data_IF_486537337592
#
_entry.id   IF_486537337592
#
_cell.length_a   1.000
_cell.length_b   1.000
_cell.length_c   1.000
_cell.angle_alpha   90.00
_cell.angle_beta   90.00
_cell.angle_gamma   90.00
#
_symmetry.space_group_name_H-M   'P 1'
#
loop_
_entity.id
_entity.type
_entity.pdbx_description
1 polymer ?
#
# COMPACT_ATOMS: atom_id res chain seq x y z
N UNK A 1 -26.15 -22.29 44.49
CA UNK A 1 -25.39 -21.51 43.74
C UNK A 1 -26.13 -22.14 42.33
N UNK A 2 -26.11 -20.90 41.30
CA UNK A 2 -26.73 -21.00 40.21
C UNK A 2 -25.61 -21.48 39.15
N UNK A 3 -25.69 -22.23 38.47
CA UNK A 3 -25.11 -22.55 37.44
C UNK A 3 -23.90 -20.97 36.75
N UNK A 4 -24.65 -19.87 36.60
CA UNK A 4 -24.17 -18.88 36.36
C UNK A 4 -23.46 -18.09 36.70
N UNK A 5 -23.40 -18.69 38.76
CA UNK A 5 -22.79 -18.12 39.84
C UNK A 5 -21.43 -18.87 39.80
N UNK A 6 -21.45 -19.85 39.58
CA UNK A 6 -20.24 -20.83 39.55
C UNK A 6 -19.06 -20.36 38.31
N UNK A 7 -19.67 -20.17 36.63
CA UNK A 7 -19.10 -20.18 35.80
C UNK A 7 -18.78 -18.27 36.33
N UNK A 8 -19.45 -17.32 36.92
CA UNK A 8 -18.60 -16.27 36.97
C UNK A 8 -17.84 -16.49 37.88
N UNK A 9 -17.20 -17.06 39.08
CA UNK A 9 -16.86 -17.34 40.03
C UNK A 9 -15.12 -17.87 38.98
N UNK A 10 -15.57 -18.80 38.12
CA UNK A 10 -14.62 -18.99 37.46
C UNK A 10 -13.74 -17.87 36.30
N UNK A 11 -14.51 -17.55 35.61
CA UNK A 11 -13.96 -16.31 35.08
C UNK A 11 -13.71 -14.99 35.90
N UNK A 12 -13.77 -14.96 37.42
CA UNK A 12 -12.96 -13.99 37.65
C UNK A 12 -12.10 -14.32 38.15
N UNK A 13 -11.68 -15.50 38.11
CA UNK A 13 -10.38 -16.07 38.77
C UNK A 13 -9.28 -16.95 37.51
N UNK A 14 -9.81 -17.62 36.63
CA UNK A 14 -9.23 -17.91 35.43
C UNK A 14 -8.82 -17.34 33.96
N UNK A 15 -9.95 -15.60 33.68
CA UNK A 15 -9.99 -15.27 32.70
C UNK A 15 -8.37 -14.79 32.26
N UNK A 16 -8.01 -13.96 33.45
CA UNK A 16 -6.70 -13.48 32.86
C UNK A 16 -5.42 -14.63 32.48
N UNK A 17 -5.43 -15.59 33.43
CA UNK A 17 -4.37 -16.44 33.47
C UNK A 17 -4.47 -17.47 31.89
N UNK A 18 -6.01 -17.73 31.72
CA UNK A 18 -6.02 -18.79 30.67
C UNK A 18 -6.41 -17.98 29.03
N UNK A 19 -6.78 -16.70 29.28
CA UNK A 19 -6.69 -15.74 28.51
C UNK A 19 -5.89 -14.66 28.02
N UNK A 20 -4.45 -15.08 27.38
CA UNK A 20 -3.07 -14.10 27.30
C UNK A 20 -3.81 -12.62 26.68
N UNK A 21 -3.27 -11.73 27.47
CA UNK A 21 -3.39 -10.00 27.30
C UNK A 21 -5.07 -9.71 27.59
N UNK A 22 -5.55 -10.76 27.96
CA UNK A 22 -7.43 -10.26 28.30
C UNK A 22 -7.00 -9.30 29.70
N UNK A 23 -8.25 -8.60 29.65
CA UNK A 23 -8.84 -8.09 31.15
C UNK A 23 -10.18 -7.72 31.20
N UNK A 24 -10.80 -8.44 32.65
CA UNK A 24 -11.65 -8.06 32.82
C UNK A 24 -12.48 -7.10 33.65
N UNK A 25 -13.23 -6.45 32.91
CA UNK A 25 -14.02 -4.80 33.06
C UNK A 25 -15.28 -5.08 33.83
N UNK A 26 -16.20 -5.94 33.88
CA UNK A 26 -16.93 -6.55 34.10
C UNK A 26 -17.48 -8.05 34.61
N UNK A 27 -17.73 -8.78 35.44
CA UNK A 27 -18.37 -9.81 35.68
C UNK A 27 -19.52 -9.72 36.53
N UNK A 28 -20.76 -9.86 36.41
CA UNK A 28 -21.91 -9.46 37.03
C UNK A 28 -23.21 -10.52 36.01
N UNK A 29 -23.79 -10.68 36.83
CA UNK A 29 -25.06 -12.17 36.40
C UNK A 29 -25.18 -11.49 35.19
N UNK A 30 -25.87 -10.54 35.01
CA UNK A 30 -26.14 -9.93 33.90
C UNK A 30 -25.18 -9.41 32.53
N UNK A 31 -24.02 -9.17 32.78
CA UNK A 31 -22.91 -9.03 31.53
C UNK A 31 -21.21 -9.64 31.93
N UNK A 32 -20.93 -10.22 31.20
CA UNK A 32 -19.02 -10.23 31.04
C UNK A 32 -19.38 -9.36 30.52
N UNK A 33 -17.93 -8.80 30.62
CA UNK A 33 -17.23 -7.48 30.06
C UNK A 33 -15.50 -7.87 30.01
N UNK A 34 -15.07 -8.59 29.13
CA UNK A 34 -13.42 -8.81 28.98
C UNK A 34 -13.08 -7.62 27.61
N UNK A 35 -11.89 -7.02 27.79
CA UNK A 35 -11.38 -6.41 27.04
C UNK A 35 -9.64 -7.43 26.50
N UNK A 36 -9.84 -8.18 25.47
CA UNK A 36 -8.25 -9.04 25.08
C UNK A 36 -7.75 -7.95 23.86
N UNK A 37 -6.09 -7.68 24.61
CA UNK A 37 -4.90 -6.75 23.87
C UNK A 37 -4.26 -8.07 23.33
N UNK A 38 -3.51 -7.57 21.97
CA UNK A 38 -2.96 -8.34 21.38
C UNK A 38 -1.67 -7.33 21.70
N UNK A 39 -1.90 -6.23 20.51
CA UNK A 39 -1.39 -5.04 20.40
C UNK A 39 -1.80 -3.80 20.42
N UNK A 40 -1.62 -2.42 20.24
CA UNK A 40 -2.29 -1.13 21.00
C UNK A 40 -3.60 -1.37 19.37
N UNK A 41 -3.29 -1.79 18.33
CA UNK A 41 -4.27 -2.00 17.27
C UNK A 41 -4.66 -2.91 16.81
N UNK A 42 -4.59 -4.23 17.97
CA UNK A 42 -5.30 -5.28 17.75
C UNK A 42 -6.26 -6.13 19.28
N UNK A 43 -7.07 -5.07 19.72
CA UNK A 43 -7.87 -4.57 20.87
C UNK A 43 -9.29 -5.00 20.68
N UNK A 44 -10.02 -5.87 21.32
CA UNK A 44 -11.50 -6.37 20.95
C UNK A 44 -11.78 -6.27 22.43
N UNK A 45 -13.23 -5.79 22.66
CA UNK A 45 -14.13 -5.60 23.75
C UNK A 45 -15.13 -6.91 23.51
N UNK A 46 -14.75 -7.90 24.18
CA UNK A 46 -15.78 -8.58 24.54
C UNK A 46 -17.35 -8.40 25.28
N UNK A 47 -18.56 -7.73 24.95
CA UNK A 47 -19.32 -7.85 25.95
C UNK A 47 -20.07 -9.21 25.90
N UNK A 48 -20.39 -9.70 26.56
CA UNK A 48 -21.33 -11.18 26.57
C UNK A 48 -22.39 -11.36 27.89
N UNK A 49 -24.00 -11.27 27.41
CA UNK A 49 -24.85 -11.49 27.92
C UNK A 49 -25.14 -12.83 28.53
N UNK A 50 -26.00 -12.93 29.09
CA UNK A 50 -26.16 -14.75 29.56
C UNK A 50 -28.21 -14.53 29.14
N UNK A 51 -28.31 -15.19 28.29
CA UNK A 51 -29.97 -15.76 27.78
C UNK A 51 -30.77 -16.22 28.98
N UNK A 52 -31.89 -15.63 29.03
CA UNK A 52 -32.77 -16.20 30.00
C UNK A 52 -32.59 -17.93 30.35
N UNK A 53 -32.46 -18.39 29.15
CA UNK A 53 -32.05 -20.42 29.54
C UNK A 53 -31.09 -20.56 29.33
N UNK A 54 -30.18 -19.72 29.39
CA UNK A 54 -28.58 -20.28 29.76
C UNK A 54 -28.59 -21.35 30.77
N UNK A 55 -27.67 -22.56 30.35
CA UNK A 55 -26.77 -22.60 29.45
C UNK A 55 -27.41 -23.49 28.09
N UNK A 56 -29.02 -23.36 28.57
CA UNK A 56 -29.33 -24.56 27.38
C UNK A 56 -29.42 -23.53 25.61
N UNK A 57 -29.69 -22.45 26.07
CA UNK A 57 -29.52 -21.08 24.86
C UNK A 57 -28.40 -20.80 25.11
N UNK A 58 -27.44 -20.28 23.68
CA UNK A 58 -26.68 -19.71 22.99
C UNK A 58 -26.13 -18.29 24.37
N UNK A 59 -24.77 -17.92 24.53
CA UNK A 59 -24.80 -16.19 24.98
C UNK A 59 -24.87 -15.31 23.47
N UNK A 60 -25.23 -14.58 23.92
CA UNK A 60 -25.02 -13.10 23.81
C UNK A 60 -23.87 -11.93 23.33
N UNK A 61 -23.12 -11.81 21.93
CA UNK A 61 -22.06 -11.59 21.96
C UNK A 61 -22.00 -10.46 21.29
N UNK A 62 -21.66 -9.09 21.68
CA UNK A 62 -20.94 -7.94 20.80
C UNK A 62 -19.71 -7.84 21.04
N UNK A 63 -19.10 -7.84 20.33
CA UNK A 63 -17.53 -7.28 20.12
C UNK A 63 -17.39 -5.78 19.65
N UNK A 64 -16.73 -5.08 20.03
CA UNK A 64 -16.42 -3.74 19.83
C UNK A 64 -14.81 -3.60 19.77
N UNK A 65 -14.50 -2.48 18.61
CA UNK A 65 -12.90 -2.04 18.83
C UNK A 65 -13.07 -0.33 18.65
N UNK A 66 -11.72 0.20 19.05
CA UNK A 66 -11.54 1.82 18.26
C UNK A 66 -10.63 1.09 17.06
N UNK A 67 -10.24 -0.27 17.01
CA UNK A 67 -9.26 0.52 16.20
C UNK A 67 -9.00 -0.43 14.37
N UNK A 68 -10.46 -1.84 15.10
CA UNK A 68 -10.81 -2.70 14.31
C UNK A 68 -11.93 -2.47 13.28
N UNK A 69 -12.45 -2.92 12.01
CA UNK A 69 -13.25 -2.84 11.14
C UNK A 69 -14.57 -3.15 12.12
N UNK A 70 -15.43 -2.72 11.87
CA UNK A 70 -16.82 -2.70 12.25
C UNK A 70 -17.32 -4.45 11.56
N UNK A 71 -17.41 -4.43 9.98
CA UNK A 71 -17.47 -5.28 9.66
C UNK A 71 -16.83 -6.71 9.59
N UNK A 72 -16.00 -6.79 10.20
CA UNK A 72 -14.87 -7.75 10.73
C UNK A 72 -15.58 -8.18 11.97
N UNK A 73 -15.87 -7.21 13.01
CA UNK A 73 -16.33 -7.87 14.23
C UNK A 73 -17.69 -8.24 14.60
N UNK A 74 -18.72 -7.79 13.09
CA UNK A 74 -20.04 -8.52 12.97
C UNK A 74 -19.61 -9.93 12.66
N UNK A 75 -18.60 -9.96 11.35
CA UNK A 75 -18.40 -11.48 10.97
C UNK A 75 -18.09 -11.98 12.19
N UNK A 76 -17.35 -11.70 12.72
CA UNK A 76 -16.71 -12.77 13.95
C UNK A 76 -17.59 -12.95 14.52
N UNK A 77 -18.41 -12.01 15.17
CA UNK A 77 -19.64 -12.22 16.30
C UNK A 77 -20.64 -12.99 15.43
N UNK A 78 -21.05 -13.66 14.74
CA UNK A 78 -21.60 -14.45 14.05
C UNK A 78 -20.86 -15.87 13.97
N UNK A 79 -19.40 -15.92 13.83
CA UNK A 79 -18.81 -16.97 14.06
C UNK A 79 -18.47 -17.55 15.40
N UNK A 80 -18.76 -16.50 16.13
CA UNK A 80 -18.86 -16.55 17.70
C UNK A 80 -19.91 -17.06 18.42
N UNK A 81 -21.44 -17.02 17.76
CA UNK A 81 -22.77 -17.53 17.96
C UNK A 81 -22.92 -18.84 17.64
N UNK A 82 -21.91 -19.19 16.47
CA UNK A 82 -22.27 -20.23 15.84
C UNK A 82 -21.53 -21.52 16.72
N UNK A 83 -20.06 -21.32 17.65
CA UNK A 83 -19.72 -21.57 17.97
C UNK A 83 -20.10 -21.84 19.85
N UNK A 84 -20.76 -20.92 20.47
CA UNK A 84 -21.63 -21.07 21.18
C UNK A 84 -23.15 -21.92 20.93
N UNK A 85 -23.39 -22.36 20.15
CA UNK A 85 -24.19 -23.19 19.66
C UNK A 85 -23.58 -24.97 19.64
N UNK A 86 -22.59 -25.11 19.59
CA UNK A 86 -21.77 -26.47 19.68
C UNK A 86 -21.75 -26.28 21.44
N UNK A 87 -21.58 -25.61 22.23
CA UNK A 87 -21.57 -25.64 23.32
C UNK A 87 -22.48 -25.49 24.87
N UNK A 88 -23.84 -26.03 23.80
CA UNK A 88 -25.05 -25.78 24.21
C UNK A 88 -25.27 -27.06 25.68
N UNK A 89 -25.44 -27.00 27.21
CA UNK A 89 -25.35 -27.46 28.07
C UNK A 89 -24.30 -27.24 28.93
N UNK A 90 -22.85 -26.94 28.57
CA UNK A 90 -22.10 -26.57 29.04
C UNK A 90 -21.46 -24.94 29.57
N UNK A 91 -20.64 -24.51 29.95
CA UNK A 91 -20.07 -23.19 30.32
C UNK A 91 -19.58 -23.11 29.20
N UNK A 92 -19.66 -21.70 28.40
CA UNK A 92 -19.60 -21.03 27.29
C UNK A 92 -18.44 -19.34 27.14
N UNK A 93 -18.76 -19.26 28.58
CA UNK A 93 -17.83 -17.69 28.35
C UNK A 93 -16.39 -17.66 28.13
N UNK A 94 -15.62 -18.46 28.74
CA UNK A 94 -14.34 -18.96 28.77
C UNK A 94 -13.34 -19.60 27.28
N UNK A 95 -14.89 -20.86 26.96
CA UNK A 95 -14.36 -21.09 25.42
C UNK A 95 -14.66 -19.69 24.56
N UNK A 96 -14.90 -18.85 24.87
CA UNK A 96 -15.40 -18.12 23.65
C UNK A 96 -14.72 -17.09 23.66
N UNK A 97 -14.03 -16.52 24.56
CA UNK A 97 -13.14 -15.92 24.98
C UNK A 97 -11.03 -16.17 24.74
N UNK A 98 -10.91 -17.15 24.54
CA UNK A 98 -10.31 -18.31 23.96
C UNK A 98 -10.25 -18.65 22.44
N UNK A 99 -11.35 -18.59 22.11
CA UNK A 99 -11.76 -18.29 20.74
C UNK A 99 -11.43 -17.59 19.89
N UNK A 100 -12.02 -15.86 20.59
CA UNK A 100 -11.35 -15.18 19.99
C UNK A 100 -10.13 -14.47 20.31
N UNK A 101 -9.73 -14.75 21.16
CA UNK A 101 -8.15 -14.99 21.45
C UNK A 101 -6.93 -15.24 19.95
N UNK A 102 -7.20 -16.74 20.27
CA UNK A 102 -6.88 -17.57 19.08
C UNK A 102 -7.08 -16.97 17.57
N UNK A 103 -8.65 -16.59 17.17
CA UNK A 103 -8.36 -15.68 15.95
C UNK A 103 -7.64 -14.19 15.86
N UNK A 104 -7.62 -13.66 17.01
CA UNK A 104 -6.28 -12.66 16.85
C UNK A 104 -5.11 -12.66 16.39
N UNK A 105 -4.62 -14.07 17.12
CA UNK A 105 -3.59 -14.68 16.56
C UNK A 105 -3.36 -15.46 15.47
N UNK A 106 -4.06 -16.22 15.16
CA UNK A 106 -4.22 -16.63 13.83
C UNK A 106 -4.03 -15.90 12.70
N UNK A 107 -5.08 -14.39 12.67
CA UNK A 107 -5.05 -13.42 11.55
C UNK A 107 -4.49 -12.41 11.81
N UNK A 108 -2.95 -12.10 11.63
CA UNK A 108 -2.62 -10.84 12.19
C UNK A 108 -2.71 -9.93 11.13
N UNK A 109 -3.45 -10.11 10.08
CA UNK A 109 -4.02 -9.11 8.73
C UNK A 109 -5.31 -8.39 9.30
N UNK A 110 -5.99 -9.09 10.61
CA UNK A 110 -7.33 -8.14 10.66
C UNK A 110 -7.03 -6.35 11.24
N UNK A 111 -5.29 -6.12 11.57
CA UNK A 111 -5.49 -5.00 11.44
C UNK A 111 -5.57 -3.89 10.12
N UNK A 112 -5.43 -4.57 9.45
CA UNK A 112 -5.72 -3.88 7.81
C UNK A 112 -6.91 -4.59 6.61
N UNK A 113 -7.81 -5.10 7.46
CA UNK A 113 -8.65 -5.75 6.76
C UNK A 113 -9.61 -4.84 6.24
N UNK A 114 -10.12 -3.57 6.43
CA UNK A 114 -10.66 -2.11 5.38
C UNK A 114 -9.78 -1.92 4.51
N UNK A 115 -8.49 -1.82 4.29
CA UNK A 115 -7.16 -1.70 3.12
C UNK A 115 -6.96 -2.83 2.64
N UNK A 116 -7.64 -3.69 2.53
CA UNK A 116 -7.54 -5.17 2.11
C UNK A 116 -9.04 -5.21 1.01
N UNK A 117 -9.81 -5.05 2.35
CA UNK A 117 -11.25 -4.82 1.15
C UNK A 117 -11.68 -3.81 0.09
N UNK A 118 -10.94 -2.37 0.66
CA UNK A 118 -10.41 -1.22 -0.24
C UNK A 118 -9.74 -1.60 -1.67
N UNK A 119 -8.53 -2.11 -1.54
CA UNK A 119 -7.78 -2.85 -2.39
C UNK A 119 -8.10 -3.96 -3.52
N UNK A 120 -8.87 -4.62 -2.66
CA UNK A 120 -9.96 -5.74 -3.38
C UNK A 120 -10.63 -5.18 -4.59
N UNK A 121 -11.11 -4.06 -3.85
CA UNK A 121 -12.06 -3.29 -5.04
C UNK A 121 -11.81 -2.58 -5.74
N UNK A 122 -10.39 -2.33 -6.24
CA UNK A 122 -9.74 -1.35 -7.64
C UNK A 122 -8.42 -2.82 -8.24
N UNK A 123 -8.56 -3.95 -7.76
CA UNK A 123 -7.91 -4.90 -8.54
C UNK A 123 -9.12 -5.16 -9.60
N UNK A 124 -8.26 -5.40 -10.64
CA UNK A 124 -8.83 -6.26 -12.14
C UNK A 124 -8.99 -7.67 -12.18
N UNK A 125 -10.11 -8.54 -13.14
CA UNK A 125 -9.88 -10.46 -13.09
C UNK A 125 -9.07 -10.27 -13.34
N UNK A 126 -7.63 -9.92 -13.96
CA UNK A 126 -6.27 -10.41 -14.57
C UNK A 126 -5.05 -10.32 -13.16
N UNK A 127 -5.80 -9.64 -12.01
CA UNK A 127 -4.81 -9.50 -11.28
C UNK A 127 -4.95 -10.19 -9.96
N UNK A 128 -3.98 -10.49 -8.68
CA UNK A 128 -4.51 -11.12 -7.47
C UNK A 128 -3.83 -10.98 -6.54
N UNK A 129 -4.50 -10.65 -5.63
CA UNK A 129 -4.65 -10.53 -3.99
C UNK A 129 -4.20 -11.71 -3.38
N UNK A 130 -3.07 -12.42 -2.82
CA UNK A 130 -3.17 -14.17 -2.10
C UNK A 130 -2.90 -13.38 -0.64
N UNK A 131 -3.65 -13.37 0.56
CA UNK A 131 -3.50 -13.31 1.99
C UNK A 131 -2.49 -14.40 2.48
N UNK A 132 -1.43 -14.38 3.23
CA UNK A 132 -0.96 -15.14 3.94
C UNK A 132 -1.04 -14.84 5.34
N UNK A 133 -2.37 -15.02 6.01
CA UNK A 133 -2.47 -14.78 7.57
C UNK A 133 -1.27 -15.20 8.47
N UNK A 134 -0.99 -16.51 8.40
CA UNK A 134 0.05 -17.23 9.39
C UNK A 134 1.37 -16.75 9.61
N UNK A 135 1.99 -16.07 8.19
CA UNK A 135 3.14 -15.27 7.77
C UNK A 135 2.83 -13.49 7.92
N UNK A 136 1.60 -13.29 8.41
CA UNK A 136 1.46 -11.32 8.42
C UNK A 136 2.04 -10.81 7.09
N UNK A 137 1.68 -11.83 5.60
CA UNK A 137 1.92 -11.74 4.09
C UNK A 137 1.27 -11.09 3.38
N UNK A 138 0.90 -10.72 2.66
CA UNK A 138 0.22 -10.35 1.36
C UNK A 138 1.13 -10.00 -0.15
N UNK A 139 1.03 -11.08 -0.88
CA UNK A 139 1.02 -11.44 -2.28
C UNK A 139 -0.02 -10.32 -3.29
N UNK A 140 0.67 -9.64 -4.07
CA UNK A 140 0.36 -8.89 -4.92
C UNK A 140 0.89 -8.99 -6.55
N UNK A 141 0.02 -9.27 -7.42
CA UNK A 141 0.03 -10.15 -8.90
C UNK A 141 -0.51 -8.69 -9.85
N UNK A 142 -0.26 -7.61 -10.20
CA UNK A 142 -1.04 -6.56 -11.12
C UNK A 142 -0.43 -6.99 -12.43
N UNK A 143 -1.02 -7.10 -13.49
CA UNK A 143 -1.08 -7.39 -14.63
C UNK A 143 -1.73 -6.36 -15.81
N UNK A 144 -0.71 -5.68 -16.66
CA UNK A 144 -1.51 -4.97 -17.37
C UNK A 144 -0.83 -5.34 -19.34
N UNK A 145 -1.58 -6.00 -20.01
CA UNK A 145 -1.10 -6.53 -21.06
C UNK A 145 0.07 -7.54 -20.94
N UNK A 146 0.87 -7.52 -21.74
CA UNK A 146 2.43 -8.28 -21.36
C UNK A 146 3.07 -7.75 -20.18
N UNK A 147 2.43 -6.89 -19.61
CA UNK A 147 3.85 -6.58 -18.19
C UNK A 147 3.31 -6.85 -17.20
N UNK A 148 3.87 -7.04 -15.77
CA UNK A 148 3.39 -7.69 -14.99
C UNK A 148 4.24 -7.16 -13.30
N UNK A 149 3.79 -6.81 -12.13
CA UNK A 149 4.60 -6.54 -11.42
C UNK A 149 3.63 -7.49 -9.87
N UNK A 150 4.89 -8.21 -9.23
CA UNK A 150 4.88 -9.52 -8.37
C UNK A 150 5.53 -8.94 -6.82
N UNK A 151 5.06 -8.69 -6.16
CA UNK A 151 5.69 -8.76 -4.99
C UNK A 151 4.67 -8.91 -3.71
N UNK A 152 5.70 -9.17 -2.45
CA UNK A 152 5.24 -9.80 -1.19
C UNK A 152 5.22 -8.41 -0.10
N UNK A 153 4.44 -8.27 0.27
CA UNK A 153 3.95 -6.90 1.25
C UNK A 153 3.84 -7.64 2.63
N UNK A 154 4.88 -7.32 3.61
CA UNK A 154 4.73 -7.79 4.83
C UNK A 154 4.46 -6.83 5.31
N UNK A 155 2.98 -7.14 6.52
CA UNK A 155 2.32 -6.29 7.37
C UNK A 155 3.39 -6.67 9.22
N UNK A 156 3.58 -5.81 9.49
CA UNK A 156 4.32 -5.55 10.98
C UNK A 156 3.75 -6.09 11.69
N UNK A 157 3.88 -6.66 13.00
CA UNK A 157 3.09 -6.52 14.48
C UNK A 157 2.65 -5.39 14.67
N UNK A 158 2.64 -4.37 14.89
CA UNK A 158 3.03 -3.11 15.55
C UNK A 158 1.93 -2.18 14.51
N UNK A 159 1.80 -2.48 13.26
CA UNK A 159 0.80 -1.88 12.58
C UNK A 159 -0.39 -1.12 12.64
N UNK A 160 -0.53 0.42 12.93
CA UNK A 160 0.18 0.84 11.72
C UNK A 160 1.56 1.96 12.02
N UNK A 161 1.82 1.36 13.37
CA UNK A 161 2.94 2.51 13.83
C UNK A 161 4.34 2.21 13.07
N UNK A 162 4.35 0.59 12.54
CA UNK A 162 5.54 0.67 11.46
C UNK A 162 4.66 0.46 10.36
N UNK A 163 5.29 0.92 9.44
CA UNK A 163 5.17 0.99 7.75
C UNK A 163 4.86 -0.58 7.41
N UNK A 164 3.85 -0.72 6.08
CA UNK A 164 4.29 -2.31 5.54
C UNK A 164 5.75 -1.97 4.61
N UNK A 165 6.49 -3.39 4.51
CA UNK A 165 7.65 -4.04 3.36
C UNK A 165 7.59 -4.43 2.36
N UNK A 166 7.88 -4.10 1.36
CA UNK A 166 8.10 -4.46 0.09
C UNK A 166 8.91 -5.69 -0.13
N UNK A 167 8.88 -7.04 -0.49
CA UNK A 167 10.10 -7.87 -0.54
C UNK A 167 9.95 -8.43 -1.19
N UNK A 168 10.85 -9.29 -2.06
CA UNK A 168 10.81 -10.63 -2.69
C UNK A 168 9.81 -10.21 -4.55
N UNK A 169 10.19 -8.43 -4.76
CA UNK A 169 9.35 -8.02 -5.84
C UNK A 169 10.33 -8.38 -7.38
N UNK A 170 8.96 -9.03 -8.06
CA UNK A 170 9.76 -9.57 -9.34
C UNK A 170 8.57 -8.79 -10.50
N UNK A 171 9.35 -8.24 -11.22
CA UNK A 171 8.90 -7.57 -12.59
C UNK A 171 9.76 -7.98 -14.20
N UNK A 172 8.72 -7.53 -15.17
CA UNK A 172 9.47 -7.42 -16.39
C UNK A 172 9.71 -6.18 -17.10
N UNK A 173 9.21 -5.11 -16.15
CA UNK A 173 9.89 -3.94 -16.83
C UNK A 173 10.96 -3.63 -16.66
N UNK A 174 11.46 -2.63 -17.63
CA UNK A 174 12.78 -1.83 -17.24
C UNK A 174 13.34 -1.84 -16.05
N UNK A 175 15.14 -2.03 -15.71
CA UNK A 175 14.93 -1.37 -14.08
C UNK A 175 14.99 -0.28 -13.61
N UNK A 176 14.89 0.66 -14.70
CA UNK A 176 14.13 2.04 -13.70
C UNK A 176 13.07 2.03 -13.22
N UNK A 177 12.12 0.84 -13.65
CA UNK A 177 11.02 0.91 -13.25
C UNK A 177 10.72 0.41 -11.98
N UNK A 178 11.85 -0.83 -11.78
CA UNK A 178 11.75 -1.34 -10.37
C UNK A 178 12.78 -0.42 -9.58
N UNK A 179 13.70 0.20 -9.86
CA UNK A 179 14.06 1.05 -8.81
C UNK A 179 12.83 1.97 -8.37
N UNK A 180 11.82 2.81 -9.24
CA UNK A 180 10.48 3.73 -8.94
C UNK A 180 10.01 2.92 -8.24
N UNK A 181 9.72 1.86 -8.54
CA UNK A 181 8.25 0.83 -7.78
C UNK A 181 8.55 0.59 -6.40
N UNK A 182 10.06 -0.10 -6.02
CA UNK A 182 10.39 0.06 -4.67
C UNK A 182 10.61 1.27 -4.01
N UNK A 183 11.50 2.05 -4.50
CA UNK A 183 11.79 3.46 -4.10
C UNK A 183 11.01 3.81 -3.66
N UNK A 184 10.15 4.43 -4.69
CA UNK A 184 8.64 5.25 -4.33
C UNK A 184 7.81 4.55 -3.13
N UNK A 185 7.44 3.23 -3.80
CA UNK A 185 6.75 2.54 -2.44
C UNK A 185 7.03 2.35 -1.13
N UNK A 186 8.69 2.38 -1.02
CA UNK A 186 8.84 2.29 0.51
C UNK A 186 8.93 4.23 0.97
N UNK A 187 9.29 5.24 0.36
CA UNK A 187 8.86 6.31 0.56
C UNK A 187 7.67 6.97 0.98
N UNK A 188 6.74 6.23 0.41
CA UNK A 188 4.70 5.91 0.31
C UNK A 188 4.83 5.50 1.87
N UNK A 189 5.14 4.08 2.08
CA UNK A 189 5.04 3.57 2.92
C UNK A 189 5.55 4.18 4.57
N UNK A 190 7.06 4.93 3.97
CA UNK A 190 7.67 5.61 5.03
C UNK A 190 6.47 6.93 5.49
N UNK A 191 6.00 7.98 4.64
CA UNK A 191 5.67 9.41 4.70
C UNK A 191 4.30 9.20 5.50
N UNK A 192 3.88 7.57 5.81
CA UNK A 192 2.66 7.05 6.58
C UNK A 192 2.67 7.16 7.98
N UNK A 193 4.21 6.63 8.41
CA UNK A 193 4.43 6.38 9.98
C UNK A 193 5.79 6.93 10.67
N UNK A 194 6.40 7.83 9.13
CA UNK A 194 7.13 8.88 9.76
C UNK A 194 7.27 10.61 9.36
N UNK A 195 7.61 11.51 10.53
CA UNK A 195 6.76 12.69 9.93
C UNK A 195 7.49 13.19 8.71
N UNK A 196 7.20 14.29 8.27
CA UNK A 196 8.09 14.69 6.87
C UNK A 196 9.25 15.13 7.32
N UNK A 197 10.40 15.37 6.41
CA UNK A 197 11.67 15.84 6.94
C UNK A 197 12.45 17.16 6.89
N UNK A 198 11.18 17.65 6.11
CA UNK A 198 11.18 19.19 6.21
C UNK A 198 9.69 19.59 7.22
N UNK A 199 10.29 19.87 8.25
CA UNK A 199 8.75 20.59 9.21
C UNK A 199 8.29 21.50 8.95
N UNK A 200 7.89 21.79 7.52
CA UNK A 200 6.80 22.99 7.39
C UNK A 200 5.73 23.54 8.06
N UNK A 201 5.38 22.97 9.07
CA UNK A 201 3.88 22.48 10.02
C UNK A 201 4.17 22.53 11.46
N UNK A 202 3.67 23.05 11.72
CA UNK A 202 3.29 22.91 13.40
C UNK A 202 2.57 21.71 14.03
N UNK A 203 1.88 21.11 12.95
CA UNK A 203 1.28 20.24 13.33
C UNK A 203 1.54 18.77 13.92
N UNK A 204 1.38 18.16 15.26
CA UNK A 204 1.65 16.66 15.56
C UNK A 204 1.71 15.72 14.35
N UNK A 205 2.30 15.21 14.29
CA UNK A 205 2.28 13.96 12.95
C UNK A 205 1.53 12.66 13.95
N UNK A 206 0.86 12.19 13.23
CA UNK A 206 0.32 11.08 13.70
C UNK A 206 0.42 9.86 12.76
N UNK A 207 1.04 8.16 13.03
CA UNK A 207 1.21 7.33 11.97
C UNK A 207 -0.25 6.87 11.47
N UNK A 208 0.01 6.62 10.21
CA UNK A 208 -1.49 6.27 9.28
C UNK A 208 -1.00 5.06 8.73
N UNK A 209 -2.29 4.41 8.06
CA UNK A 209 -2.36 3.18 7.51
C UNK A 209 -1.78 3.44 6.77
N UNK A 210 -0.50 2.40 6.16
CA UNK A 210 0.59 2.36 4.74
C UNK A 210 -0.41 1.49 3.36
N UNK A 211 -1.12 0.57 3.75
CA UNK A 211 -0.84 -0.74 3.24
C UNK A 211 -1.65 -0.26 1.37
N UNK A 212 -2.74 0.33 1.75
CA UNK A 212 -3.43 0.58 0.91
C UNK A 212 -2.92 1.74 -0.36
N UNK A 213 -2.49 2.64 0.55
CA UNK A 213 -1.38 4.15 -0.23
C UNK A 213 -0.19 3.35 -0.85
N UNK A 214 0.53 2.84 -0.58
CA UNK A 214 1.42 1.49 -1.03
C UNK A 214 0.86 0.77 -2.38
N UNK A 215 -0.29 0.03 -1.78
CA UNK A 215 -0.64 -0.88 -3.20
C UNK A 215 -1.31 0.00 -4.06
N UNK A 216 -2.27 0.67 -3.36
CA UNK A 216 -3.16 1.48 -4.91
C UNK A 216 -1.72 2.69 -5.74
N UNK A 217 -0.83 3.06 -5.10
CA UNK A 217 0.13 3.28 -6.00
C UNK A 217 1.16 2.32 -7.13
N UNK A 218 1.53 1.14 -6.81
CA UNK A 218 1.78 -0.02 -7.95
C UNK A 218 0.50 -0.31 -8.48
N UNK A 219 0.05 -0.41 -8.21
CA UNK A 219 -1.50 -0.57 -8.98
C UNK A 219 -1.73 -0.18 -9.87
N UNK A 220 -1.75 1.24 -9.66
CA UNK A 220 -1.66 2.77 -10.48
C UNK A 220 -0.77 2.67 -11.37
N UNK A 221 0.50 2.60 -10.95
CA UNK A 221 1.82 2.47 -12.04
C UNK A 221 1.93 1.59 -13.27
N UNK A 222 1.98 0.08 -12.66
CA UNK A 222 1.50 -1.25 -13.29
C UNK A 222 0.65 -0.64 -14.36
N UNK A 223 -0.67 -0.68 -14.45
CA UNK A 223 -1.67 -0.31 -15.27
C UNK A 223 -1.81 0.87 -16.20
N UNK A 224 -0.77 2.06 -16.21
CA UNK A 224 -0.60 3.16 -16.38
C UNK A 224 0.43 3.12 -17.28
N UNK A 225 1.73 2.39 -16.84
CA UNK A 225 3.15 2.94 -17.51
C UNK A 225 3.40 2.28 -19.38
N UNK A 226 2.49 0.91 -19.09
CA UNK A 226 2.57 0.47 -20.94
C UNK A 226 1.39 0.93 -21.54
N UNK A 227 0.79 2.52 -21.26
CA UNK A 227 -0.25 2.78 -22.31
C UNK A 227 0.35 4.27 -22.22
N UNK A 228 1.57 4.76 -21.56
CA UNK A 228 1.94 6.30 -21.58
C UNK A 228 2.75 6.54 -22.50
N UNK A 229 2.41 7.39 -23.21
CA UNK A 229 3.21 7.86 -24.11
C UNK A 229 4.40 9.14 -24.30
N UNK A 230 5.18 9.21 -24.84
CA UNK A 230 6.29 9.80 -24.73
C UNK A 230 5.98 11.41 -24.88
N UNK A 231 6.28 12.13 -24.09
CA UNK A 231 5.99 13.66 -24.46
C UNK A 231 5.93 14.90 -25.43
N UNK A 232 7.03 14.38 -25.93
CA UNK A 232 7.61 14.72 -27.31
C UNK A 232 7.12 14.03 -28.67
N UNK A 233 7.64 13.15 -28.62
CA UNK A 233 7.39 11.84 -30.18
C UNK A 233 5.44 11.49 -30.09
N UNK A 234 4.76 11.58 -28.80
CA UNK A 234 3.47 11.17 -28.75
C UNK A 234 3.54 9.56 -29.09
N UNK A 235 4.48 8.49 -29.51
CA UNK A 235 4.28 7.49 -29.22
C UNK A 235 4.50 6.44 -27.99
N UNK A 236 4.11 5.32 -28.05
CA UNK A 236 3.99 4.42 -26.30
C UNK A 236 5.62 4.79 -26.12
N UNK A 237 6.07 4.79 -24.97
CA UNK A 237 7.28 4.82 -24.65
C UNK A 237 7.17 2.95 -24.25
N UNK A 238 6.86 2.60 -23.72
CA UNK A 238 7.01 0.92 -23.68
C UNK A 238 6.49 0.41 -24.83
N UNK A 239 6.80 -0.82 -25.55
CA UNK A 239 6.43 -1.81 -26.70
C UNK A 239 5.45 -2.67 -26.23
N UNK A 240 4.88 -3.29 -26.70
CA UNK A 240 3.57 -4.26 -26.46
C UNK A 240 4.30 -6.17 -25.98
N UNK A 241 5.32 -6.04 -26.33
CA UNK A 241 6.34 -6.98 -25.80
C UNK A 241 7.45 -6.98 -24.81
N UNK A 242 7.67 -6.91 -23.92
CA UNK A 242 8.32 -6.14 -22.62
C UNK A 242 10.16 -6.89 -23.05
N UNK A 243 9.99 -8.29 -23.52
CA UNK A 243 11.57 -8.05 -24.24
C UNK A 243 12.25 -7.19 -25.32
N UNK A 244 11.34 -6.38 -25.94
CA UNK A 244 12.10 -5.51 -26.83
C UNK A 244 12.10 -4.54 -26.01
N UNK A 245 11.41 -3.92 -24.92
CA UNK A 245 12.10 -3.05 -24.47
C UNK A 245 13.62 -2.81 -23.74
N UNK A 246 13.95 -1.51 -24.34
CA UNK A 246 15.37 -1.04 -24.30
C UNK A 246 15.86 -0.91 -22.94
N UNK A 247 17.02 -1.64 -22.58
CA UNK A 247 17.76 -1.94 -20.96
C UNK A 247 19.10 -1.03 -20.75
N UNK A 248 18.98 -0.39 -21.88
CA UNK A 248 20.52 0.25 -22.08
C UNK A 248 19.93 1.68 -21.80
N UNK A 249 20.50 1.92 -20.38
CA UNK A 249 19.97 3.74 -20.35
C UNK A 249 20.91 5.22 -21.06
N UNK A 250 21.41 4.14 -22.28
CA UNK A 250 22.46 5.11 -22.84
C UNK A 250 21.54 5.43 -24.47
N UNK A 251 20.73 4.32 -24.57
CA UNK A 251 20.34 3.86 -25.86
C UNK A 251 19.00 5.32 -26.36
N UNK A 252 19.32 5.42 -27.48
CA UNK A 252 18.05 6.31 -27.66
C UNK A 252 16.95 6.09 -27.71
N UNK A 253 16.14 4.87 -27.65
CA UNK A 253 14.88 4.63 -27.35
C UNK A 253 14.41 4.11 -25.82
N UNK A 254 15.92 4.14 -24.92
CA UNK A 254 15.34 3.97 -23.64
C UNK A 254 14.68 5.26 -23.03
N UNK A 255 13.83 4.14 -21.96
CA UNK A 255 12.51 5.36 -21.32
C UNK A 255 13.24 6.24 -20.11
N UNK A 256 12.99 7.55 -20.25
CA UNK A 256 13.30 8.06 -18.98
C UNK A 256 12.15 8.88 -18.50
N UNK A 257 12.08 8.48 -17.12
CA UNK A 257 10.75 8.96 -15.91
C UNK A 257 11.44 10.55 -15.74
N UNK A 258 10.36 11.57 -15.70
CA UNK A 258 10.95 12.57 -15.11
C UNK A 258 10.47 12.82 -13.87
N UNK A 259 11.02 13.64 -12.51
CA UNK A 259 10.74 13.95 -11.76
C UNK A 259 8.86 14.39 -11.52
N UNK A 260 8.19 14.74 -12.94
CA UNK A 260 7.15 15.21 -12.82
C UNK A 260 6.63 14.07 -13.32
N UNK A 261 6.86 12.49 -13.67
CA UNK A 261 6.05 11.46 -13.62
C UNK A 261 6.34 11.01 -14.91
N UNK A 262 6.02 12.39 -15.61
CA UNK A 262 5.64 12.03 -17.30
C UNK A 262 6.97 11.20 -17.60
N UNK A 263 7.04 10.43 -18.71
CA UNK A 263 7.81 9.47 -19.54
C UNK A 263 8.53 10.28 -21.23
N UNK A 264 9.42 10.14 -21.41
CA UNK A 264 10.24 10.34 -22.67
C UNK A 264 11.25 9.05 -23.41
N UNK A 265 11.22 8.98 -24.27
CA UNK A 265 12.42 8.13 -25.19
C UNK A 265 13.53 9.32 -24.45
N UNK A 266 14.72 8.70 -24.51
CA UNK A 266 16.07 9.32 -24.48
C UNK A 266 16.32 10.30 -25.47
N UNK A 267 16.59 10.19 -26.75
CA UNK A 267 16.87 10.55 -27.29
C UNK A 267 15.24 11.69 -27.94
N UNK A 268 14.36 11.44 -27.46
CA UNK A 268 12.94 12.61 -27.34
C UNK A 268 13.81 14.23 -26.29
N UNK A 269 14.27 13.15 -25.14
CA UNK A 269 14.12 13.89 -24.39
C UNK A 269 15.77 14.97 -24.53
N UNK A 270 16.41 14.25 -25.27
CA UNK A 270 17.66 15.59 -25.42
C UNK A 270 17.60 16.16 -26.51
N UNK A 271 16.77 16.37 -27.76
CA UNK A 271 16.02 16.91 -28.34
C UNK A 271 15.26 17.77 -27.54
N UNK A 272 14.34 17.49 -27.20
CA UNK A 272 13.49 18.78 -26.41
C UNK A 272 14.27 19.16 -25.32
N UNK A 273 15.66 19.34 -24.88
CA UNK A 273 16.43 19.65 -23.85
C UNK A 273 17.31 21.20 -24.94
N UNK A 274 17.62 20.43 -25.61
CA UNK A 274 18.49 21.24 -26.71
C UNK A 274 18.05 22.29 -27.72
N UNK A 275 16.57 22.25 -27.97
CA UNK A 275 15.90 22.96 -28.70
C UNK A 275 15.43 24.49 -27.53
N UNK A 276 15.05 25.51 -28.48
CA UNK A 276 14.85 26.77 -28.00
C UNK A 276 13.12 26.30 -27.89
N UNK A 277 12.18 26.77 -26.39
CA UNK A 277 12.80 28.02 -25.86
C UNK A 277 13.58 27.20 -24.77
N UNK A 278 14.48 28.29 -24.23
CA UNK A 278 15.31 28.13 -23.20
C UNK A 278 14.64 28.86 -21.99
N UNK A 279 14.06 30.18 -21.76
CA UNK A 279 14.40 30.76 -20.95
C UNK A 279 12.97 30.33 -19.86
N UNK A 280 13.14 30.25 -18.53
CA UNK A 280 12.91 29.79 -17.54
C UNK A 280 12.60 28.53 -17.27
N UNK A 281 13.60 27.91 -17.59
CA UNK A 281 14.26 26.45 -17.48
C UNK A 281 13.19 25.15 -18.53
N UNK A 282 13.58 24.62 -19.06
CA UNK A 282 12.86 23.38 -19.75
C UNK A 282 11.74 23.21 -19.05
N UNK A 283 10.50 23.22 -19.31
CA UNK A 283 9.28 22.53 -18.92
C UNK A 283 8.61 21.53 -19.42
N UNK A 284 8.00 20.91 -18.91
CA UNK A 284 7.23 19.43 -19.06
C UNK A 284 6.53 19.86 -19.94
N UNK A 285 6.07 19.69 -21.22
CA UNK A 285 4.86 19.70 -22.28
C UNK A 285 3.27 19.67 -21.85
N UNK A 286 3.05 18.78 -20.70
CA UNK A 286 1.80 18.60 -20.27
C UNK A 286 1.88 18.92 -18.74
N UNK A 287 2.36 18.66 -17.84
CA UNK A 287 2.29 19.55 -16.47
C UNK A 287 2.81 20.82 -16.29
N UNK A 288 3.47 21.32 -17.24
CA UNK A 288 4.16 22.64 -17.21
C UNK A 288 5.67 22.46 -15.57
N UNK A 289 5.60 21.86 -15.32
CA UNK A 289 6.39 21.44 -14.37
C UNK A 289 7.90 21.43 -14.68
N UNK A 290 9.52 22.21 -14.26
CA UNK A 290 10.75 22.57 -14.54
C UNK A 290 11.33 21.22 -14.66
N UNK A 291 11.67 20.80 -15.87
CA UNK A 291 12.13 19.74 -15.74
C UNK A 291 13.98 19.79 -15.46
N UNK A 292 13.93 18.97 -14.23
CA UNK A 292 15.18 18.60 -13.63
C UNK A 292 15.93 17.35 -14.15
N UNK A 293 16.69 17.14 -14.44
CA UNK A 293 17.64 15.97 -15.43
C UNK A 293 19.21 15.76 -14.61
N UNK A 294 19.55 15.18 -13.87
CA UNK A 294 21.13 14.93 -13.66
C UNK A 294 21.74 14.98 -14.73
N UNK A 295 21.77 14.38 -15.85
CA UNK A 295 22.49 14.15 -17.02
C UNK A 295 22.69 15.64 -17.92
N UNK A 296 21.81 16.74 -17.61
CA UNK A 296 21.18 17.56 -18.13
C UNK A 296 21.45 18.93 -17.18
N UNK A 297 22.66 19.31 -16.25
CA UNK A 297 22.95 20.29 -15.49
C UNK A 297 23.43 21.47 -15.84
N UNK A 298 23.29 22.12 -17.37
CA UNK A 298 23.28 23.33 -18.05
C UNK A 298 22.44 24.73 -17.76
N UNK A 299 22.67 25.56 -17.64
CA UNK A 299 22.54 27.02 -17.34
C UNK A 299 21.86 27.44 -19.23
N UNK A 300 20.00 27.99 -18.43
CA UNK A 300 19.24 28.10 -19.46
C UNK A 300 20.15 29.12 -20.78
N UNK A 301 20.94 30.25 -20.27
CA UNK A 301 21.82 31.08 -20.93
C UNK A 301 23.03 30.28 -21.82
N UNK A 302 23.30 29.71 -21.28
CA UNK A 302 24.23 28.60 -22.33
C UNK A 302 23.84 27.53 -23.21
N UNK A 303 22.53 27.10 -22.70
CA UNK A 303 22.11 26.38 -23.36
C UNK A 303 21.85 27.24 -24.57
N UNK A 304 21.14 28.28 -24.49
CA UNK A 304 20.78 29.16 -25.94
C UNK A 304 22.09 29.49 -26.73
N UNK A 305 23.03 30.14 -25.71
CA UNK A 305 24.07 30.24 -27.03
C UNK A 305 24.79 29.20 -27.09
N UNK A 306 24.65 27.65 -27.59
CA UNK A 306 25.34 26.68 -27.88
C UNK A 306 24.55 26.64 -28.97
N UNK A 307 22.68 26.76 -28.78
CA UNK A 307 22.04 26.43 -29.94
C UNK A 307 22.25 27.75 -30.72
N UNK A 308 22.32 28.78 -30.42
CA UNK A 308 22.44 30.04 -31.35
C UNK A 308 23.99 29.88 -32.06
N UNK A 309 25.17 28.91 -31.27
CA UNK A 309 25.59 28.66 -31.94
C UNK A 309 26.12 28.10 -33.69
N UNK A 310 25.08 26.67 -32.73
CA UNK A 310 25.13 25.53 -33.86
C UNK A 310 23.82 26.20 -35.13
N UNK A 311 23.57 26.76 -34.88
CA UNK A 311 22.25 27.36 -35.91
C UNK A 311 23.40 28.18 -36.55
N UNK A 312 23.91 28.92 -36.46
CA UNK A 312 25.27 30.24 -36.89
C UNK A 312 25.66 29.31 -38.12
N UNK A 313 26.66 28.25 -37.32
CA UNK A 313 27.34 27.48 -38.63
C UNK A 313 26.47 26.60 -39.63
N UNK A 314 25.18 25.97 -38.93
CA UNK A 314 24.33 25.59 -40.01
C UNK A 314 23.92 26.40 -41.14
N UNK A 315 23.27 27.64 -40.79
CA UNK A 315 23.54 28.92 -42.19
C UNK A 315 24.85 29.09 -42.76
N UNK A 316 25.71 29.07 -42.27
CA UNK A 316 26.98 29.10 -43.28
C UNK A 316 27.76 28.16 -44.05
N UNK A 317 26.80 26.92 -43.45
CA UNK A 317 27.34 25.56 -44.04
C UNK A 317 25.89 25.59 -45.40
N UNK A 318 24.85 26.03 -45.36
CA UNK A 318 23.93 25.86 -46.11
C UNK A 318 24.07 26.70 -47.37
N UNK A 319 24.68 27.94 -47.28
CA UNK A 319 25.17 29.34 -47.51
C UNK A 319 26.35 29.07 -48.48
N UNK A 320 27.16 28.29 -47.79
CA UNK A 320 28.33 27.68 -48.95
C UNK A 320 27.93 26.28 -50.08
N UNK A 321 26.94 25.36 -49.31
CA UNK A 321 26.38 24.52 -50.17
C UNK A 321 25.15 25.06 -51.62
N UNK A 322 24.61 26.17 -51.22
CA UNK A 322 23.62 27.13 -52.03
C UNK A 322 24.60 28.12 -53.18
N UNK A 323 26.09 28.10 -52.74
CA UNK A 323 27.00 29.03 -53.65
C UNK A 323 27.24 27.33 -54.67
N UNK A 324 27.49 26.19 -54.31
CA UNK A 324 28.10 25.48 -55.37
C UNK A 324 26.96 24.56 -56.12
N UNK A 325 25.21 25.17 -56.15
CA UNK A 325 24.78 24.50 -56.94
C UNK A 325 24.06 25.95 -57.80
#
# INVERSE_FOLDING_TARGET
MGFIDDELQEISKLCQNVVDGSRLVSCVRTMVRVEITKTKFKTIVACIQFSKDYPYTPLLIELKSKTLSVKLLDGLTEVCEKECKKLLGKAQVLPILKFIRNFIDENPLICCYDEISAIKNILENSDELKLKQKHSCIGLKVQQGLYYFKAKIEVPDNYPVTCVKLEDADTNFPPLFTRHFIGQGKELARQCVEPPLNKKQQIPFTPSPSLKVVTTFLIKCVKTLPQERCQSCRQTCLPTNPENAEINETANMHVERLYCGHLFHLQCLVTFMKTPPFHGGKKCPTCGQRIYHEKWGVSDKLAEERWAHQQARARELAEVEDFFN
#
